data_IF_159044405736
#
_entry.id   IF_159044405736
#
_cell.length_a   1.000
_cell.length_b   1.000
_cell.length_c   1.000
_cell.angle_alpha   90.00
_cell.angle_beta   90.00
_cell.angle_gamma   90.00
#
_symmetry.space_group_name_H-M   'P 1'
#
loop_
_entity.id
_entity.type
_entity.pdbx_description
1 polymer ?
#
# COMPACT_ATOMS: atom_id res chain seq x y z
N UNK A 1 0.99 -25.06 -7.24
CA UNK A 1 1.27 -24.98 -6.06
C UNK A 1 0.61 -24.08 -5.74
N UNK A 2 0.18 -24.60 -4.16
CA UNK A 2 -0.41 -23.92 -2.96
C UNK A 2 0.26 -23.87 -1.56
N UNK A 3 -0.20 -23.19 -0.89
CA UNK A 3 0.79 -22.78 0.30
C UNK A 3 0.06 -23.76 1.29
N UNK A 4 0.28 -24.81 2.04
CA UNK A 4 -0.11 -25.39 2.86
C UNK A 4 -0.12 -25.50 4.43
N UNK A 5 1.12 -24.14 4.56
CA UNK A 5 0.83 -24.04 6.33
C UNK A 5 1.61 -22.79 5.81
N UNK A 6 1.67 -21.28 6.91
CA UNK A 6 2.66 -20.34 7.43
C UNK A 6 2.03 -19.65 8.66
N UNK A 7 2.61 -18.55 8.32
CA UNK A 7 2.21 -17.42 9.78
C UNK A 7 2.89 -16.21 9.38
N UNK A 8 1.48 -15.35 9.14
CA UNK A 8 1.82 -13.92 8.85
C UNK A 8 1.10 -13.13 9.74
N UNK A 9 1.46 -12.28 9.60
CA UNK A 9 1.40 -10.98 10.63
C UNK A 9 0.79 -9.43 9.87
N UNK A 10 -0.39 -9.45 10.14
CA UNK A 10 -0.62 -8.11 9.72
C UNK A 10 -0.46 -7.43 9.60
N UNK A 11 0.51 -5.96 9.73
CA UNK A 11 0.55 -4.77 9.99
C UNK A 11 -0.60 -4.20 10.18
N UNK A 12 -1.37 -3.59 9.53
CA UNK A 12 -2.52 -2.99 9.14
C UNK A 12 -3.44 -2.94 10.45
N UNK A 13 -3.75 -4.24 10.63
CA UNK A 13 -4.67 -4.75 11.66
C UNK A 13 -4.24 -5.27 13.33
N UNK A 14 -2.45 -5.75 13.20
CA UNK A 14 -2.13 -6.78 14.48
C UNK A 14 -2.81 -7.97 14.24
N UNK A 15 -3.77 -8.14 13.25
CA UNK A 15 -3.87 -9.94 13.35
C UNK A 15 -3.02 -10.59 12.66
N UNK A 16 -2.88 -12.14 13.70
CA UNK A 16 -1.79 -12.93 13.17
C UNK A 16 -3.21 -14.03 12.13
N UNK A 17 -2.38 -14.01 11.18
CA UNK A 17 -2.98 -15.39 10.13
C UNK A 17 -2.63 -16.51 9.89
N UNK A 18 -2.86 -17.53 10.03
CA UNK A 18 -2.51 -19.23 9.73
C UNK A 18 -2.68 -19.66 8.83
N UNK A 19 -4.06 -19.03 7.94
CA UNK A 19 -4.43 -19.62 6.83
C UNK A 19 -4.13 -18.93 5.68
N UNK A 20 -3.94 -19.41 4.92
CA UNK A 20 -3.50 -18.56 3.23
C UNK A 20 -4.21 -17.98 2.53
N UNK A 21 -5.72 -18.59 2.71
CA UNK A 21 -6.73 -17.55 2.10
C UNK A 21 -7.37 -16.91 2.51
N UNK A 22 -6.80 -16.61 4.15
CA UNK A 22 -6.94 -15.42 4.54
C UNK A 22 -6.11 -14.06 4.95
N UNK A 23 -4.97 -14.12 4.13
CA UNK A 23 -3.68 -13.53 3.54
C UNK A 23 -3.73 -12.59 2.26
N UNK A 24 -3.78 -11.83 1.83
CA UNK A 24 -3.78 -10.76 0.74
C UNK A 24 -2.14 -10.44 0.88
N UNK A 25 -1.27 -10.61 -0.42
CA UNK A 25 -0.35 -9.35 -0.80
C UNK A 25 -1.07 -8.35 -1.63
N UNK A 26 -1.06 -7.10 -0.27
CA UNK A 26 -1.36 -5.47 -0.27
C UNK A 26 -0.26 -5.38 -1.50
N UNK A 27 -1.01 -3.90 -2.12
CA UNK A 27 -0.26 -3.11 -2.68
C UNK A 27 -0.71 -1.63 -1.95
N UNK A 28 0.42 -0.98 -0.74
CA UNK A 28 0.69 -0.07 -0.03
C UNK A 28 -0.52 0.96 -0.95
N UNK A 29 0.12 1.18 -2.31
CA UNK A 29 -0.59 2.22 -2.92
C UNK A 29 -1.20 1.23 -3.79
N UNK A 30 -2.58 1.50 -4.06
CA UNK A 30 -3.69 0.64 -4.59
C UNK A 30 -2.90 0.82 -6.09
N UNK A 31 -3.50 -0.03 -6.95
CA UNK A 31 -3.06 -0.06 -8.24
C UNK A 31 -3.88 0.99 -9.54
N UNK A 32 -4.84 1.17 -8.86
CA UNK A 32 -6.50 2.03 -9.00
C UNK A 32 -5.93 3.22 -8.97
N UNK A 33 -5.16 3.82 -7.50
CA UNK A 33 -5.08 4.68 -7.08
C UNK A 33 -3.62 5.35 -8.13
N UNK A 34 -2.34 4.44 -7.99
CA UNK A 34 -1.83 4.31 -8.97
C UNK A 34 -1.90 4.68 -10.74
N UNK A 35 -3.18 4.31 -10.91
CA UNK A 35 -3.49 4.75 -12.59
C UNK A 35 -4.20 6.13 -12.83
N UNK A 36 -4.84 6.85 -11.57
CA UNK A 36 -5.08 7.78 -11.59
C UNK A 36 -4.31 9.26 -11.09
N UNK A 37 -3.36 8.69 -10.25
CA UNK A 37 -2.27 9.53 -9.93
C UNK A 37 -1.12 9.48 -10.96
N UNK A 38 -1.15 9.04 -12.04
CA UNK A 38 -0.42 9.69 -13.62
C UNK A 38 -0.08 7.93 -14.42
N UNK A 39 0.03 6.80 -13.63
CA UNK A 39 0.38 6.15 -14.35
C UNK A 39 -0.30 5.15 -15.77
N UNK A 40 -1.37 5.76 -15.82
CA UNK A 40 -2.00 5.97 -17.23
C UNK A 40 -2.07 6.48 -18.08
N UNK A 41 -0.78 7.15 -17.86
CA UNK A 41 -0.11 8.26 -18.98
C UNK A 41 1.41 7.60 -19.41
N UNK A 42 1.49 5.95 -18.94
CA UNK A 42 2.75 5.62 -18.45
C UNK A 42 2.59 4.79 -20.02
N UNK A 43 3.28 4.16 -20.81
CA UNK A 43 3.46 3.60 -22.19
C UNK A 43 3.03 2.28 -22.04
N UNK A 44 2.01 1.74 -22.59
CA UNK A 44 1.30 0.75 -22.55
C UNK A 44 2.44 -0.71 -22.46
N UNK A 45 3.58 -0.49 -23.15
CA UNK A 45 4.40 -1.49 -23.37
C UNK A 45 5.55 -1.38 -22.40
N UNK A 46 5.26 -0.25 -21.22
CA UNK A 46 6.20 0.48 -20.02
C UNK A 46 6.32 -1.04 -18.64
N UNK A 47 7.40 -1.65 -18.68
CA UNK A 47 7.56 -2.25 -17.67
C UNK A 47 7.25 -1.70 -16.42
N UNK A 48 7.53 -0.45 -15.94
CA UNK A 48 7.31 0.14 -15.22
C UNK A 48 6.13 0.15 -14.28
N UNK A 49 4.81 -0.52 -15.18
CA UNK A 49 3.41 -0.67 -14.60
C UNK A 49 3.80 -1.97 -14.05
N UNK A 50 4.07 -3.20 -14.27
CA UNK A 50 4.95 -4.53 -13.78
C UNK A 50 5.65 -4.70 -12.76
N UNK A 51 6.62 -3.37 -12.66
CA UNK A 51 7.56 -2.99 -12.16
C UNK A 51 6.70 -2.54 -10.28
N UNK A 52 5.65 -1.75 -10.38
CA UNK A 52 5.64 -1.20 -9.48
C UNK A 52 4.22 -2.31 -8.76
N UNK A 53 3.63 -3.12 -9.94
CA UNK A 53 2.68 -4.53 -9.24
C UNK A 53 3.49 -5.49 -8.42
N UNK A 54 5.25 -5.69 -8.58
CA UNK A 54 5.57 -6.48 -8.13
C UNK A 54 6.99 -5.84 -7.79
N UNK A 55 7.22 -5.08 -6.89
CA UNK A 55 7.98 -4.31 -6.36
C UNK A 55 8.05 -4.41 -4.61
N UNK A 56 9.00 -5.55 -4.75
CA UNK A 56 9.86 -5.92 -3.62
C UNK A 56 10.92 -5.56 -2.57
N UNK A 57 11.05 -4.26 -3.63
CA UNK A 57 12.62 -3.78 -3.08
C UNK A 57 12.35 -2.37 -2.38
N UNK A 58 10.95 -1.65 -2.53
CA UNK A 58 10.23 -0.54 -1.82
C UNK A 58 9.14 -1.23 -1.47
N UNK A 59 8.29 -0.14 -0.09
CA UNK A 59 7.04 -0.90 0.61
C UNK A 59 6.40 -0.89 0.30
N UNK A 60 5.82 -1.38 -1.33
CA UNK A 60 4.82 -1.23 -2.26
C UNK A 60 3.90 -2.47 -1.89
N UNK A 61 4.35 -3.80 -1.58
CA UNK A 61 3.94 -4.59 -1.47
C UNK A 61 4.07 -5.03 0.26
N UNK A 62 2.74 -5.19 0.68
CA UNK A 62 3.03 -6.05 2.33
C UNK A 62 1.59 -7.43 2.45
N UNK A 63 2.30 -8.32 3.09
CA UNK A 63 1.00 -9.41 3.84
C UNK A 63 -0.04 -8.88 4.72
N UNK A 64 -1.12 -8.47 4.64
CA UNK A 64 -2.26 -8.00 5.17
C UNK A 64 -3.37 -9.04 5.49
N UNK A 65 -4.29 -8.76 6.23
CA UNK A 65 -5.45 -9.61 6.51
C UNK A 65 -6.45 -9.28 5.28
N UNK A 66 -7.25 -9.75 4.76
CA UNK A 66 -8.26 -9.80 3.31
C UNK A 66 -9.20 -8.68 3.73
N UNK A 67 -9.46 -8.86 5.10
CA UNK A 67 -10.53 -7.88 5.66
C UNK A 67 -9.83 -6.25 5.45
N UNK A 68 -8.48 -5.76 5.68
CA UNK A 68 -7.68 -4.61 5.34
C UNK A 68 -7.73 -3.84 4.33
N UNK A 69 -7.97 -4.98 3.29
CA UNK A 69 -7.56 -4.52 1.91
C UNK A 69 -8.62 -4.12 1.42
N UNK A 70 -9.52 -3.40 1.30
CA UNK A 70 -10.84 -3.13 0.97
C UNK A 70 -10.96 -2.03 0.79
N UNK A 71 -10.39 -0.66 0.54
CA UNK A 71 -9.91 0.61 -0.19
C UNK A 71 -9.14 1.23 0.69
N UNK A 72 -8.13 1.73 0.01
CA UNK A 72 -6.86 2.40 0.73
C UNK A 72 -6.51 4.05 0.08
N UNK A 73 -6.74 5.29 0.67
CA UNK A 73 -6.38 6.23 0.46
C UNK A 73 -6.32 7.21 1.98
N UNK A 74 -5.35 8.06 2.00
CA UNK A 74 -4.68 8.41 3.15
C UNK A 74 -5.85 9.45 3.97
N UNK A 75 -6.54 9.90 2.99
CA UNK A 75 -7.01 11.01 2.85
C UNK A 75 -8.79 10.57 3.86
N UNK A 76 -8.95 9.26 3.08
CA UNK A 76 -9.87 8.34 3.75
C UNK A 76 -9.98 7.35 4.56
N UNK A 77 -8.70 6.50 4.51
CA UNK A 77 -8.45 5.26 5.64
C UNK A 77 -6.89 5.41 5.61
N UNK A 78 -6.32 4.98 7.26
CA UNK A 78 -5.00 4.44 7.53
C UNK A 78 -5.26 3.82 8.15
N UNK A 79 -4.73 2.33 8.33
CA UNK A 79 -4.24 1.19 9.30
C UNK A 79 -4.84 1.45 10.84
N UNK A 80 -5.90 0.71 11.18
CA UNK A 80 -6.16 0.70 12.45
C UNK A 80 -5.49 0.72 13.76
N UNK A 81 -4.01 -0.01 13.00
CA UNK A 81 -3.08 -0.01 13.89
C UNK A 81 -2.32 1.12 14.56
N UNK A 82 -2.26 2.28 15.19
CA UNK A 82 -1.90 3.66 15.28
C UNK A 82 -0.02 3.56 15.27
N UNK A 83 0.20 1.97 16.25
CA UNK A 83 1.79 2.03 16.13
C UNK A 83 2.26 1.89 14.34
N UNK A 84 1.51 1.41 13.75
CA UNK A 84 1.82 1.41 12.15
C UNK A 84 1.23 2.43 10.62
N UNK A 85 1.17 3.24 11.72
CA UNK A 85 0.56 4.64 10.76
C UNK A 85 1.38 5.30 10.20
N UNK A 86 2.41 5.67 10.93
CA UNK A 86 3.45 6.29 10.70
C UNK A 86 4.76 5.81 9.30
N UNK A 87 4.32 4.71 9.42
CA UNK A 87 5.52 4.01 8.48
C UNK A 87 4.37 3.37 7.43
N UNK A 88 2.89 3.49 7.43
CA UNK A 88 2.38 3.44 6.24
C UNK A 88 2.05 5.00 5.91
N UNK A 89 2.12 5.54 6.43
CA UNK A 89 2.07 7.58 5.50
C UNK A 89 3.54 7.47 4.89
N UNK A 90 4.73 7.11 5.29
CA UNK A 90 5.81 7.40 4.80
C UNK A 90 5.79 5.99 3.62
N UNK A 91 6.03 5.13 3.75
CA UNK A 91 6.00 4.09 2.58
C UNK A 91 5.16 4.70 1.24
N UNK A 92 3.57 5.31 1.65
CA UNK A 92 2.40 5.84 0.35
C UNK A 92 3.55 7.02 -0.32
N UNK A 93 4.53 8.01 0.58
CA UNK A 93 4.84 9.26 -0.40
C UNK A 93 6.38 8.36 -1.01
N UNK A 94 6.85 7.77 -0.49
CA UNK A 94 8.50 7.06 -0.74
C UNK A 94 8.05 6.07 -1.94
N UNK A 95 6.89 5.21 -2.33
CA UNK A 95 6.33 4.64 -3.31
C UNK A 95 5.40 5.80 -4.14
N UNK A 96 5.24 6.93 -3.93
CA UNK A 96 4.55 7.66 -5.26
C UNK A 96 5.64 8.42 -5.45
N UNK A 97 6.67 8.75 -4.57
CA UNK A 97 7.74 9.54 -5.33
C UNK A 97 8.44 8.77 -5.92
N UNK A 98 8.93 7.32 -6.04
CA UNK A 98 9.34 6.55 -6.52
C UNK A 98 9.17 5.97 -8.02
N UNK A 99 8.12 6.38 -8.15
CA UNK A 99 7.03 5.93 -9.29
C UNK A 99 6.46 7.18 -9.87
N UNK A 100 7.27 8.65 -9.71
CA UNK A 100 6.68 10.04 -10.06
C UNK A 100 5.17 9.84 -9.90
N UNK A 101 4.14 9.19 -9.04
CA UNK A 101 2.88 9.12 -8.82
C UNK A 101 2.57 11.16 -8.51
N UNK A 102 1.04 11.54 -8.72
CA UNK A 102 1.07 12.50 -8.23
C UNK A 102 0.12 12.50 -6.75
N UNK A 103 0.41 12.95 -5.67
CA UNK A 103 -0.37 13.30 -4.83
C UNK A 103 -1.37 14.35 -5.25
N UNK A 104 -2.39 14.10 -4.49
CA UNK A 104 -3.64 15.00 -4.75
C UNK A 104 -3.52 15.92 -3.61
N UNK A 105 -4.49 17.43 -3.25
CA UNK A 105 -4.97 17.42 -1.97
C UNK A 105 -4.85 17.11 -1.09
N UNK A 106 -6.31 16.31 -1.24
CA UNK A 106 -6.76 15.79 -0.24
C UNK A 106 -5.95 15.03 0.37
N UNK A 107 -4.86 13.84 -0.01
CA UNK A 107 -3.65 13.19 0.12
C UNK A 107 -2.76 14.15 0.91
N UNK A 108 -2.40 15.02 0.65
CA UNK A 108 -1.71 15.76 0.64
C UNK A 108 -1.62 16.52 2.27
N UNK A 109 -3.18 16.74 2.30
CA UNK A 109 -3.35 17.51 3.65
C UNK A 109 -3.39 16.37 4.64
N UNK A 110 -3.76 15.31 4.21
CA UNK A 110 -3.74 13.68 5.79
C UNK A 110 -2.31 13.19 5.65
N UNK A 111 -1.57 13.08 4.80
CA UNK A 111 -0.05 12.86 4.53
C UNK A 111 0.70 13.97 5.79
N UNK A 112 0.43 15.51 5.45
CA UNK A 112 1.03 16.33 6.25
C UNK A 112 0.49 16.04 7.92
N UNK A 113 -0.79 15.98 8.17
CA UNK A 113 -1.54 15.66 9.07
C UNK A 113 -1.26 14.71 10.37
N UNK A 114 -0.33 13.70 9.28
CA UNK A 114 0.08 12.20 10.33
C UNK A 114 1.53 12.40 10.31
N UNK A 115 2.27 13.15 9.42
CA UNK A 115 3.43 13.01 9.74
C UNK A 115 4.21 13.97 10.40
N UNK A 116 3.20 15.14 10.74
CA UNK A 116 3.91 16.04 11.98
C UNK A 116 3.52 15.00 12.83
N UNK A 117 2.60 14.06 13.03
CA UNK A 117 2.45 13.62 14.56
C UNK A 117 3.35 12.31 14.85
N UNK A 118 4.23 12.21 13.85
CA UNK A 118 5.37 11.23 13.63
C UNK A 118 6.82 11.84 13.80
#
# INVERSE_FOLDING_TARGET
CTVSSGKWFSQYDGVEIDQSSKVDIDHVVPLKEAWVSGARNWDPDNVKRTALANDITNPQLLSVSQKSNRMKDPAEWVPTRESYVCTYVRAWVQVKYNYGLSIDMDEKDALHKYLEKC
#
